data_IF_152175692408
#
_entry.id   IF_152175692408
#
_cell.length_a   1.000
_cell.length_b   1.000
_cell.length_c   1.000
_cell.angle_alpha   90.00
_cell.angle_beta   90.00
_cell.angle_gamma   90.00
#
_symmetry.space_group_name_H-M   'P 1'
#
loop_
_entity.id
_entity.type
_entity.pdbx_description
1 polymer ?
#
# COMPACT_ATOMS: atom_id res chain seq x y z
N UNK A 1 -15.92 -18.70 10.33
CA UNK A 1 -16.70 -17.57 10.20
C UNK A 1 -15.48 -16.62 10.67
N UNK A 2 -15.29 -16.86 12.06
CA UNK A 2 -14.22 -15.77 12.85
C UNK A 2 -13.10 -15.43 12.30
N UNK A 3 -12.38 -16.53 11.35
CA UNK A 3 -11.39 -16.30 10.22
C UNK A 3 -11.54 -15.11 9.69
N UNK A 4 -12.87 -15.40 8.85
CA UNK A 4 -13.09 -14.17 7.48
C UNK A 4 -13.38 -12.60 8.37
N UNK A 5 -14.07 -12.91 9.44
CA UNK A 5 -14.22 -11.78 10.19
C UNK A 5 -12.83 -10.73 10.90
N UNK A 6 -11.89 -11.43 11.28
CA UNK A 6 -10.62 -10.94 11.49
C UNK A 6 -9.76 -10.29 10.10
N UNK A 7 -10.20 -11.50 9.22
CA UNK A 7 -9.44 -10.67 7.87
C UNK A 7 -10.02 -9.41 7.22
N UNK A 8 -10.95 -9.73 7.59
CA UNK A 8 -12.09 -8.36 7.43
C UNK A 8 -11.54 -6.90 7.49
N UNK A 9 -11.58 -7.17 9.10
CA UNK A 9 -11.21 -6.36 10.12
C UNK A 9 -9.88 -5.77 10.08
N UNK A 10 -9.46 -6.13 9.90
CA UNK A 10 -7.28 -6.23 9.69
C UNK A 10 -7.47 -5.26 7.89
N UNK A 11 -8.20 -5.57 7.15
CA UNK A 11 -8.23 -4.99 5.35
C UNK A 11 -8.95 -3.91 5.29
N UNK A 12 -10.51 -3.87 6.84
CA UNK A 12 -10.51 -2.44 7.12
C UNK A 12 -9.68 -1.17 7.56
N UNK A 13 -8.81 -2.08 8.83
CA UNK A 13 -8.03 -1.09 9.77
C UNK A 13 -6.97 -0.12 8.47
N UNK A 14 -6.61 -1.65 7.39
CA UNK A 14 -5.45 -1.20 7.02
C UNK A 14 -6.38 -0.34 5.36
N UNK A 15 -6.81 -0.36 5.16
CA UNK A 15 -8.07 0.93 4.03
C UNK A 15 -8.13 2.03 5.03
N UNK A 16 -8.37 2.29 5.99
CA UNK A 16 -8.38 3.51 7.09
C UNK A 16 -7.13 3.91 6.62
N UNK A 17 -6.03 3.78 7.11
CA UNK A 17 -4.71 4.09 7.03
C UNK A 17 -4.30 4.61 5.54
N UNK A 18 -4.87 3.61 4.88
CA UNK A 18 -4.27 4.10 3.46
C UNK A 18 -5.33 5.27 2.98
N UNK A 19 -6.60 5.61 3.35
CA UNK A 19 -7.15 6.96 3.02
C UNK A 19 -6.70 7.96 4.01
N UNK A 20 -6.28 7.66 5.01
CA UNK A 20 -5.64 9.08 6.31
C UNK A 20 -4.24 9.68 5.75
N UNK A 21 -4.20 10.86 4.99
CA UNK A 21 -3.29 11.79 4.30
C UNK A 21 -2.58 12.30 5.42
N UNK A 22 -2.91 12.00 6.82
CA UNK A 22 -2.07 12.70 7.84
C UNK A 22 -1.07 11.91 8.66
N UNK A 23 -1.15 10.33 7.87
CA UNK A 23 -1.06 8.74 8.97
C UNK A 23 0.46 9.42 9.43
N UNK A 24 0.79 8.78 10.30
CA UNK A 24 1.83 8.94 10.99
C UNK A 24 3.34 7.72 10.40
N UNK A 25 4.67 7.83 10.57
CA UNK A 25 5.50 7.63 9.44
C UNK A 25 5.05 5.49 10.53
N UNK A 26 5.26 4.88 9.54
CA UNK A 26 4.91 3.56 10.08
C UNK A 26 3.97 2.55 10.25
N UNK A 27 2.78 3.26 10.32
CA UNK A 27 1.67 3.17 10.67
C UNK A 27 1.07 2.13 9.58
N UNK A 28 1.27 2.73 8.14
CA UNK A 28 0.88 1.88 7.39
C UNK A 28 1.56 0.37 6.94
N UNK A 29 2.89 0.35 7.47
CA UNK A 29 3.66 -0.85 7.82
C UNK A 29 3.24 -1.87 8.19
N UNK A 30 3.05 -1.17 9.90
CA UNK A 30 2.29 -1.97 10.86
C UNK A 30 0.88 -2.29 10.09
N UNK A 31 -0.17 -1.46 10.27
CA UNK A 31 -1.17 -2.16 9.55
C UNK A 31 -1.14 -3.50 8.34
N UNK A 32 -0.25 -3.35 8.05
CA UNK A 32 0.14 -4.03 6.47
C UNK A 32 0.86 -5.59 7.30
N UNK A 33 1.18 -5.39 7.96
CA UNK A 33 1.71 -6.39 8.65
C UNK A 33 1.03 -7.54 9.20
N UNK A 34 -0.52 -6.95 9.96
CA UNK A 34 -1.35 -7.37 10.17
C UNK A 34 -2.44 -8.42 9.68
N UNK A 35 -2.33 -7.66 8.47
CA UNK A 35 -2.95 -8.31 6.88
C UNK A 35 -2.45 -9.73 6.75
N UNK A 36 -1.14 -9.79 6.52
CA UNK A 36 -0.29 -10.88 6.73
C UNK A 36 -0.68 -12.15 6.89
N UNK A 37 -1.45 -13.08 6.09
CA UNK A 37 -2.26 -14.18 7.05
C UNK A 37 -1.07 -15.76 6.49
N UNK A 38 -0.47 -16.03 7.90
CA UNK A 38 0.24 -17.47 7.84
C UNK A 38 -0.59 -18.58 6.86
N UNK A 39 0.37 -19.30 5.94
CA UNK A 39 0.01 -20.26 4.94
C UNK A 39 -1.08 -21.34 5.64
N UNK A 40 -0.71 -21.70 7.48
CA UNK A 40 -1.64 -22.22 8.18
C UNK A 40 -2.96 -21.81 8.38
N UNK A 41 -3.11 -20.38 8.21
CA UNK A 41 -4.48 -19.71 8.15
C UNK A 41 -5.52 -20.36 7.11
N UNK A 42 -4.85 -20.67 5.68
CA UNK A 42 -5.75 -21.13 4.79
C UNK A 42 -5.56 -23.01 5.03
N UNK A 43 -5.28 -23.73 5.66
CA UNK A 43 -5.22 -24.95 5.78
C UNK A 43 -6.74 -24.94 6.20
N UNK A 44 -7.24 -26.39 5.86
CA UNK A 44 -8.60 -26.87 6.02
C UNK A 44 -9.35 -25.66 5.49
N UNK A 45 -9.60 -24.83 4.69
CA UNK A 45 -10.57 -24.40 3.63
C UNK A 45 -11.28 -24.59 3.30
N UNK A 46 -10.89 -26.06 2.25
CA UNK A 46 -11.57 -27.24 1.84
C UNK A 46 -12.83 -27.54 2.52
N UNK A 47 -12.64 -27.62 3.59
CA UNK A 47 -13.35 -28.07 4.48
C UNK A 47 -14.88 -27.50 5.43
N UNK A 48 -14.18 -25.89 4.57
CA UNK A 48 -15.19 -25.15 5.33
C UNK A 48 -16.53 -25.22 5.15
N UNK A 49 -16.89 -25.33 3.31
CA UNK A 49 -18.11 -25.84 2.65
C UNK A 49 -18.59 -27.29 3.28
N UNK A 50 -17.74 -28.21 3.85
CA UNK A 50 -18.31 -29.40 4.28
C UNK A 50 -19.23 -29.04 5.09
N UNK A 51 -20.54 -29.97 5.06
CA UNK A 51 -21.71 -30.36 5.84
C UNK A 51 -22.76 -29.18 6.29
N UNK A 52 -22.58 -28.17 5.58
CA UNK A 52 -23.12 -26.84 5.35
C UNK A 52 -24.61 -26.61 4.62
N UNK A 53 -25.61 -25.98 5.42
CA UNK A 53 -26.71 -25.98 4.38
C UNK A 53 -26.20 -24.99 3.90
N UNK A 54 -28.09 -24.87 2.76
CA UNK A 54 -27.38 -24.02 1.47
C UNK A 54 -27.41 -22.55 1.83
N UNK A 55 -28.20 -22.16 2.79
CA UNK A 55 -28.29 -20.71 3.73
C UNK A 55 -26.57 -20.41 4.15
N UNK A 56 -26.38 -21.04 4.89
CA UNK A 56 -24.64 -21.00 5.11
C UNK A 56 -23.87 -20.94 4.15
N UNK A 57 -24.03 -22.29 3.15
CA UNK A 57 -22.55 -21.64 2.09
C UNK A 57 -23.08 -20.45 1.49
N UNK A 58 -24.22 -19.78 1.25
CA UNK A 58 -24.31 -19.05 0.52
C UNK A 58 -23.84 -17.29 1.28
N UNK A 59 -24.30 -17.48 2.65
CA UNK A 59 -23.92 -16.65 4.00
C UNK A 59 -21.75 -16.78 3.69
N UNK A 60 -21.08 -18.06 3.55
CA UNK A 60 -20.15 -17.97 3.31
C UNK A 60 -19.29 -17.18 2.39
N UNK A 61 -19.94 -17.62 0.91
CA UNK A 61 -19.82 -17.09 -0.25
C UNK A 61 -19.76 -15.42 -0.30
N UNK A 62 -20.97 -15.19 0.27
CA UNK A 62 -20.57 -13.62 0.79
C UNK A 62 -19.49 -12.90 1.46
N UNK A 63 -19.38 -13.35 2.33
CA UNK A 63 -18.05 -13.25 3.52
C UNK A 63 -16.99 -13.42 2.81
N UNK A 64 -16.49 -14.17 1.93
CA UNK A 64 -15.17 -14.50 1.04
C UNK A 64 -15.34 -13.76 -0.01
N UNK A 65 -16.30 -13.29 -0.53
CA UNK A 65 -16.50 -12.51 -1.87
C UNK A 65 -16.08 -11.01 -1.32
N UNK A 66 -16.56 -10.10 -0.13
CA UNK A 66 -16.44 -8.83 0.61
C UNK A 66 -15.08 -8.88 0.90
N UNK A 67 -14.52 -9.87 1.43
CA UNK A 67 -13.00 -9.82 1.87
C UNK A 67 -12.09 -9.86 0.64
N UNK A 68 -12.55 -10.63 -0.26
CA UNK A 68 -11.79 -11.29 -1.77
C UNK A 68 -11.99 -8.99 -2.38
N UNK A 69 -12.96 -8.51 -2.12
CA UNK A 69 -13.11 -7.28 -3.06
C UNK A 69 -12.19 -6.22 -2.04
N UNK A 70 -11.99 -6.10 -0.70
CA UNK A 70 -11.62 -5.14 -0.08
C UNK A 70 -10.02 -5.45 0.12
N UNK A 71 -9.76 -6.66 -0.51
CA UNK A 71 -8.17 -7.10 -0.90
C UNK A 71 -7.82 -6.31 -2.11
N UNK A 72 -8.61 -6.52 -3.02
CA UNK A 72 -8.29 -6.02 -4.21
C UNK A 72 -8.38 -4.45 -4.26
N UNK A 73 -9.35 -4.12 -3.64
CA UNK A 73 -9.36 -2.53 -3.15
C UNK A 73 -8.05 -1.68 -2.77
N UNK A 74 -7.60 -2.34 -1.98
CA UNK A 74 -6.46 -2.83 -1.18
C UNK A 74 -4.86 -2.69 -2.20
N UNK A 75 -4.92 -3.88 -2.86
CA UNK A 75 -3.63 -3.82 -4.06
C UNK A 75 -3.49 -2.91 -4.94
N UNK A 76 -5.13 -2.01 -5.47
CA UNK A 76 -5.31 -0.75 -6.25
C UNK A 76 -4.73 0.50 -5.68
N UNK A 77 -4.94 0.67 -4.61
CA UNK A 77 -4.57 1.81 -3.76
C UNK A 77 -3.34 2.09 -3.58
N UNK A 78 -2.06 0.70 -3.42
CA UNK A 78 -1.04 0.61 -3.10
C UNK A 78 -0.33 0.79 -4.14
N UNK A 79 -1.04 -0.05 -5.49
CA UNK A 79 -0.36 -0.02 -6.98
C UNK A 79 -0.39 1.46 -7.69
N UNK A 80 -1.45 2.05 -6.88
CA UNK A 80 -1.49 3.82 -7.63
C UNK A 80 -0.73 4.64 -6.81
N UNK A 81 -0.39 4.28 -5.47
CA UNK A 81 0.45 5.18 -4.63
C UNK A 81 2.04 4.89 -5.41
N UNK A 82 2.50 3.64 -5.57
CA UNK A 82 3.42 3.39 -5.98
C UNK A 82 3.75 3.92 -7.33
N UNK A 83 2.78 3.93 -7.96
CA UNK A 83 3.16 4.94 -9.31
C UNK A 83 3.04 6.14 -9.53
N UNK A 84 1.98 6.82 -8.45
CA UNK A 84 2.72 8.41 -8.00
C UNK A 84 3.64 8.95 -7.27
N UNK A 85 4.73 7.61 -6.40
CA UNK A 85 5.42 7.62 -6.34
C UNK A 85 6.91 7.77 -7.42
N UNK A 86 6.96 7.14 -7.90
CA UNK A 86 7.35 6.58 -9.14
C UNK A 86 7.63 7.51 -9.87
N UNK A 87 6.17 8.43 -11.04
CA UNK A 87 6.20 9.80 -11.14
C UNK A 87 6.83 10.90 -10.33
N UNK A 88 6.98 11.16 -8.71
CA UNK A 88 7.71 11.93 -8.17
C UNK A 88 9.01 11.87 -8.54
N UNK A 89 9.50 11.01 -8.37
CA UNK A 89 10.72 10.48 -8.48
C UNK A 89 11.35 10.92 -9.77
N UNK A 90 10.97 10.45 -10.69
CA UNK A 90 10.80 11.39 -11.98
C UNK A 90 11.40 12.50 -12.10
N UNK A 91 10.11 13.83 -11.95
CA UNK A 91 10.20 14.84 -11.40
C UNK A 91 11.84 15.19 -10.72
N UNK A 92 11.71 14.97 -9.87
CA UNK A 92 13.37 14.92 -8.77
C UNK A 92 14.54 14.89 -9.69
N UNK A 93 14.43 13.38 -10.20
CA UNK A 93 15.38 13.56 -11.12
C UNK A 93 15.72 14.41 -12.10
N UNK A 94 14.81 14.50 -12.35
CA UNK A 94 14.86 15.65 -14.28
C UNK A 94 15.12 16.75 -13.55
N UNK A 95 14.50 17.46 -12.46
CA UNK A 95 14.59 18.71 -11.81
C UNK A 95 16.11 18.97 -11.71
N UNK A 96 16.38 17.80 -10.80
CA UNK A 96 18.13 17.39 -10.43
C UNK A 96 19.15 17.06 -11.78
N UNK A 97 18.98 16.90 -12.63
CA UNK A 97 19.53 16.76 -13.82
C UNK A 97 19.50 18.27 -14.99
N UNK A 98 18.53 19.24 -14.71
CA UNK A 98 18.11 20.36 -15.70
C UNK A 98 18.72 21.55 -14.64
N UNK A 99 19.21 21.59 -13.11
CA UNK A 99 19.88 21.92 -12.62
C UNK A 99 21.43 21.46 -12.74
N UNK A 100 22.02 20.81 -12.86
CA UNK A 100 23.33 20.37 -12.99
C UNK A 100 23.63 20.65 -14.52
N UNK A 101 22.44 20.84 -15.19
CA UNK A 101 22.87 21.65 -17.02
C UNK A 101 22.82 22.69 -16.65
N UNK A 102 22.35 23.73 -15.54
CA UNK A 102 22.31 24.65 -15.71
C UNK A 102 23.70 25.34 -15.05
N UNK A 103 23.94 24.47 -13.80
CA UNK A 103 25.47 24.88 -13.18
C UNK A 103 26.37 24.25 -14.23
N UNK A 104 26.13 23.22 -14.96
CA UNK A 104 27.33 23.69 -16.15
C UNK A 104 27.93 24.60 -17.66
N UNK A 105 26.34 24.95 -17.27
CA UNK A 105 26.45 26.32 -18.55
C UNK A 105 26.23 27.61 -18.42
N UNK A 106 26.47 27.61 -16.62
CA UNK A 106 26.66 28.52 -15.34
C UNK A 106 28.27 29.07 -15.13
N UNK A 107 29.11 28.44 -15.43
CA UNK A 107 30.65 28.73 -15.85
C UNK A 107 30.95 30.04 -16.52
N UNK A 108 30.47 30.60 -16.12
CA UNK A 108 30.63 31.93 -16.98
C UNK A 108 30.08 33.00 -16.04
N UNK A 109 30.23 33.01 -15.01
CA UNK A 109 29.52 34.46 -14.08
C UNK A 109 29.62 33.90 -12.68
N UNK A 110 30.43 33.98 -12.29
CA UNK A 110 31.32 34.20 -10.89
C UNK A 110 29.81 34.51 -9.31
N UNK A 111 29.02 33.72 -9.54
CA UNK A 111 28.16 33.84 -8.29
C UNK A 111 27.84 32.40 -8.16
N UNK A 112 28.51 31.34 -8.11
CA UNK A 112 28.22 30.05 -7.61
C UNK A 112 28.96 29.97 -6.46
N UNK A 113 28.93 30.47 -5.27
CA UNK A 113 28.98 29.93 -3.93
C UNK A 113 28.10 28.74 -3.36
N UNK A 114 28.79 27.32 -3.40
CA UNK A 114 28.41 26.18 -3.58
C UNK A 114 28.04 26.09 -1.49
N UNK A 115 26.56 26.31 -1.36
CA UNK A 115 26.12 25.86 -0.01
C UNK A 115 26.36 24.58 0.31
N UNK A 116 27.40 24.28 0.85
CA UNK A 116 28.09 23.24 1.08
C UNK A 116 27.05 23.08 2.47
N UNK A 117 25.74 21.81 1.91
CA UNK A 117 25.03 21.56 3.16
C UNK A 117 25.88 20.33 3.85
N UNK A 118 26.95 20.60 4.70
CA UNK A 118 26.93 19.28 5.39
C UNK A 118 26.41 19.65 6.74
N UNK A 119 25.22 18.87 7.60
CA UNK A 119 24.40 19.12 8.45
C UNK A 119 23.30 17.70 8.49
#
# INVERSE_FOLDING_TARGET
>A
MEKLQGTRRRLGEFLSVLDDDQREDGCLREAWSRCLLPASALEGMDEWSQGLERQQLDCLTRAIEEVARMNAIAAAAVEAEKDRLGDLLGRTRKSRRDLSFYLREGEAGTTGQSCDLAG
#
